data_IF_238278386299
#
_entry.id   IF_238278386299
#
_cell.length_a   1.000
_cell.length_b   1.000
_cell.length_c   1.000
_cell.angle_alpha   90.00
_cell.angle_beta   90.00
_cell.angle_gamma   90.00
#
_symmetry.space_group_name_H-M   'P 1'
#
loop_
_entity.id
_entity.type
_entity.pdbx_description
1 polymer ?
#
# COMPACT_ATOMS: atom_id res chain seq x y z
N UNK A 1 4.58 -0.14 15.82
CA UNK A 1 5.09 -0.17 14.78
C UNK A 1 3.86 -1.50 14.20
N UNK A 2 3.64 -1.03 13.08
CA UNK A 2 2.74 -1.53 12.32
C UNK A 2 2.99 -2.98 11.59
N UNK A 3 2.22 -3.86 11.62
CA UNK A 3 3.07 -5.20 11.37
C UNK A 3 2.27 -5.21 9.26
N UNK A 4 3.03 -5.60 8.91
CA UNK A 4 2.81 -5.81 7.62
C UNK A 4 2.37 -7.15 7.21
N UNK A 5 0.97 -7.68 6.75
CA UNK A 5 0.37 -9.09 6.33
C UNK A 5 0.88 -10.08 5.15
N UNK A 6 0.52 -11.14 4.82
CA UNK A 6 0.80 -11.88 3.79
C UNK A 6 0.98 -11.47 2.75
N UNK A 7 0.26 -10.37 2.20
CA UNK A 7 -0.03 -10.44 1.02
C UNK A 7 1.26 -9.05 0.32
N UNK A 8 2.05 -8.71 1.84
CA UNK A 8 3.69 -8.14 1.57
C UNK A 8 4.30 -9.16 1.30
N UNK A 9 4.15 -9.86 2.47
CA UNK A 9 5.09 -11.24 2.72
C UNK A 9 5.59 -12.05 1.00
N UNK A 10 4.32 -12.06 0.22
CA UNK A 10 4.47 -12.51 -0.74
C UNK A 10 4.82 -12.18 -1.82
N UNK A 11 4.48 -10.66 -1.99
CA UNK A 11 4.84 -9.87 -2.74
C UNK A 11 6.65 -9.21 -2.67
N UNK A 12 7.41 -9.24 -1.56
CA UNK A 12 8.25 -8.51 -1.33
C UNK A 12 9.28 -9.63 -1.86
N UNK A 13 10.41 -9.17 -2.74
CA UNK A 13 11.86 -9.59 -3.43
C UNK A 13 12.70 -8.64 -2.92
N UNK A 14 13.07 -8.69 -1.88
CA UNK A 14 14.76 -8.38 -1.30
C UNK A 14 15.93 -7.78 -2.27
N UNK A 15 15.90 -8.82 -2.85
CA UNK A 15 17.24 -8.60 -4.91
C UNK A 15 16.41 -7.77 -5.63
N UNK A 16 14.74 -6.95 -5.35
CA UNK A 16 15.23 -6.28 -6.78
C UNK A 16 14.79 -4.41 -5.88
N UNK A 17 15.47 -3.72 -6.59
CA UNK A 17 14.99 -2.16 -6.10
C UNK A 17 13.66 -2.13 -5.83
N UNK A 18 13.20 -1.18 -4.80
CA UNK A 18 12.01 -0.43 -4.93
C UNK A 18 11.81 0.71 -4.62
N UNK A 19 11.08 1.55 -4.93
CA UNK A 19 10.97 3.00 -3.84
C UNK A 19 9.44 2.98 -3.54
N UNK A 20 9.66 4.06 -2.07
CA UNK A 20 8.77 3.68 -1.00
C UNK A 20 7.60 5.08 -1.27
N UNK A 21 6.46 4.91 -0.90
CA UNK A 21 6.14 5.74 0.26
C UNK A 21 5.51 5.78 1.20
N UNK A 22 5.62 6.17 2.34
CA UNK A 22 5.73 6.01 3.30
C UNK A 22 4.70 6.94 4.33
N UNK A 23 3.68 7.84 4.79
CA UNK A 23 2.94 8.60 5.28
C UNK A 23 1.83 7.98 6.29
N UNK A 24 2.20 9.15 7.42
CA UNK A 24 0.95 8.94 8.75
C UNK A 24 -0.15 10.15 8.07
N UNK A 25 -1.40 9.54 8.14
CA UNK A 25 -2.57 10.20 7.84
C UNK A 25 -3.05 11.31 8.98
N UNK A 26 -3.70 11.86 9.21
CA UNK A 26 -4.35 12.91 10.20
C UNK A 26 -4.84 12.14 11.17
N UNK A 27 -5.79 11.09 10.36
CA UNK A 27 -6.19 10.09 11.20
C UNK A 27 -5.60 9.59 12.37
N UNK A 28 -4.12 9.40 12.21
CA UNK A 28 -3.29 8.27 12.48
C UNK A 28 -3.06 6.83 11.55
N UNK A 29 -3.90 6.66 10.94
CA UNK A 29 -3.67 5.75 9.36
C UNK A 29 -2.75 5.47 9.29
N UNK A 30 -1.47 4.58 8.49
CA UNK A 30 -0.96 4.82 8.04
C UNK A 30 -1.02 3.96 6.66
N UNK A 31 -0.19 4.75 5.49
CA UNK A 31 -0.17 3.87 4.46
C UNK A 31 1.75 3.55 4.30
N UNK A 32 1.52 2.22 3.12
CA UNK A 32 2.97 1.99 2.96
C UNK A 32 2.51 1.78 0.90
N UNK A 33 2.88 2.52 0.45
CA UNK A 33 2.93 2.17 -1.02
C UNK A 33 4.59 1.67 -1.77
N UNK A 34 4.84 0.88 -2.23
CA UNK A 34 5.82 0.44 -3.01
C UNK A 34 5.96 -0.21 -4.14
N UNK A 35 6.55 1.14 -4.78
CA UNK A 35 6.92 0.22 -6.65
C UNK A 35 8.35 -0.28 -6.64
N UNK A 36 8.21 -1.31 -7.79
CA UNK A 36 9.50 -1.58 -8.24
C UNK A 36 9.01 -2.00 -9.75
N UNK A 37 10.23 -2.16 -10.53
CA UNK A 37 10.30 -3.53 -11.69
C UNK A 37 10.60 -4.53 -11.43
N UNK A 38 10.14 -6.09 -11.89
CA UNK A 38 9.96 -7.17 -12.31
C UNK A 38 11.13 -7.61 -12.69
N UNK A 39 12.11 -8.64 -12.82
CA UNK A 39 12.99 -9.22 -13.40
C UNK A 39 12.85 -9.15 -14.82
N UNK A 40 11.61 -9.07 -15.44
CA UNK A 40 11.51 -8.76 -16.80
C UNK A 40 10.90 -7.62 -17.23
N UNK A 41 10.90 -6.53 -15.93
CA UNK A 41 10.78 -4.97 -16.31
C UNK A 41 9.39 -4.51 -16.23
N UNK A 42 8.63 -5.36 -15.76
CA UNK A 42 7.53 -4.61 -15.50
C UNK A 42 6.90 -4.37 -14.40
N UNK A 43 6.68 -3.15 -14.34
CA UNK A 43 5.98 -2.20 -13.36
C UNK A 43 5.11 -2.93 -12.11
N UNK A 44 5.66 -3.70 -10.91
CA UNK A 44 4.73 -4.18 -9.69
C UNK A 44 5.09 -3.10 -8.75
N UNK A 45 3.69 -3.01 -8.45
CA UNK A 45 3.44 -2.35 -6.81
C UNK A 45 2.38 -3.20 -5.92
N UNK A 46 2.82 -2.55 -4.58
CA UNK A 46 2.35 -2.92 -3.18
C UNK A 46 1.46 -1.74 -2.74
N UNK A 47 -0.05 -1.78 -2.37
CA UNK A 47 -0.33 -0.62 -1.05
C UNK A 47 -0.36 -1.25 0.08
N UNK A 48 -0.06 -1.39 0.98
CA UNK A 48 -0.86 -1.54 2.38
C UNK A 48 -1.43 -0.02 3.04
N UNK A 49 -2.42 -0.38 4.12
CA UNK A 49 -3.27 0.85 4.81
C UNK A 49 -3.27 0.21 6.06
N UNK A 50 -2.91 0.73 7.13
CA UNK A 50 -3.05 0.44 8.38
C UNK A 50 -3.24 1.08 9.07
N UNK A 51 -4.08 0.70 10.60
CA UNK A 51 -4.53 1.27 11.43
C UNK A 51 -3.18 2.05 12.79
N UNK A 52 -3.75 2.88 13.56
CA UNK A 52 -2.64 3.64 14.19
C UNK A 52 -2.39 2.48 15.37
N UNK A 53 -3.05 1.61 15.77
CA UNK A 53 -2.64 0.54 16.52
C UNK A 53 -1.88 -0.61 15.61
N UNK A 54 -1.44 -0.09 14.67
CA UNK A 54 -0.31 -1.39 13.53
C UNK A 54 -1.35 -1.93 12.99
N UNK A 55 -2.56 -2.80 12.96
CA UNK A 55 -3.41 -3.68 12.29
C UNK A 55 -3.00 -3.38 10.76
N UNK A 56 -3.53 -4.09 9.85
CA UNK A 56 -3.67 -4.34 8.09
C UNK A 56 -4.87 -3.72 7.99
N UNK A 57 -5.66 -2.76 8.06
CA UNK A 57 -6.52 -2.60 7.56
C UNK A 57 -7.13 -3.12 5.37
N UNK A 58 -6.06 -3.06 4.98
CA UNK A 58 -6.22 -3.34 3.36
C UNK A 58 -4.65 -3.71 2.77
N UNK A 59 -4.54 -4.89 2.27
CA UNK A 59 -3.34 -5.17 1.39
C UNK A 59 -3.55 -5.32 0.25
N UNK A 60 -2.78 -5.08 -1.08
CA UNK A 60 -3.37 -5.49 -2.22
C UNK A 60 -1.72 -5.29 -3.05
N UNK A 61 -1.43 -6.07 -4.17
CA UNK A 61 -0.41 -6.18 -4.65
C UNK A 61 -0.74 -6.39 -6.27
N UNK A 62 0.12 -5.77 -7.17
CA UNK A 62 -0.27 -5.53 -8.78
C UNK A 62 1.16 -6.41 -8.90
N UNK A 63 1.06 -7.37 -9.99
CA UNK A 63 1.97 -7.81 -10.60
C UNK A 63 2.26 -7.05 -11.73
N UNK A 64 1.48 -6.25 -12.52
CA UNK A 64 1.65 -5.37 -13.56
C UNK A 64 0.89 -4.90 -13.18
N UNK A 65 1.49 -3.33 -13.53
CA UNK A 65 0.82 -1.70 -13.69
C UNK A 65 0.87 -1.35 -15.25
N UNK A 66 -0.04 -1.67 -16.03
CA UNK A 66 -0.35 -1.59 -17.47
C UNK A 66 0.63 -0.12 -18.02
N UNK A 67 1.34 0.25 -18.44
CA UNK A 67 2.06 1.68 -19.51
C UNK A 67 2.13 2.39 -18.53
N UNK A 68 2.33 2.08 -17.04
CA UNK A 68 3.33 3.05 -16.33
C UNK A 68 4.74 2.87 -15.96
N UNK A 69 5.09 3.71 -16.00
CA UNK A 69 6.99 4.03 -15.09
C UNK A 69 6.34 4.09 -13.53
N UNK A 70 7.35 3.59 -12.90
CA UNK A 70 7.24 3.05 -11.44
C UNK A 70 6.81 4.65 -10.47
N UNK A 71 7.17 5.51 -11.02
CA UNK A 71 6.57 6.93 -10.90
C UNK A 71 5.55 6.99 -10.97
N UNK A 72 4.75 7.21 -11.82
CA UNK A 72 2.85 7.26 -11.93
C UNK A 72 2.65 5.96 -11.31
N UNK A 73 3.03 5.06 -11.11
CA UNK A 73 2.49 3.96 -10.38
C UNK A 73 2.13 4.05 -8.83
N UNK A 74 3.28 5.12 -8.40
CA UNK A 74 3.47 5.43 -6.92
C UNK A 74 2.39 6.39 -6.69
N UNK A 75 2.38 7.43 -7.48
CA UNK A 75 1.47 8.37 -7.43
C UNK A 75 -0.20 7.70 -7.50
N UNK A 76 -0.19 7.13 -8.06
CA UNK A 76 -1.74 6.50 -8.21
C UNK A 76 -1.78 5.19 -6.99
N UNK A 77 -0.78 4.48 -6.56
CA UNK A 77 -0.98 4.04 -5.68
C UNK A 77 -1.31 4.89 -4.10
N UNK A 78 -0.35 5.80 -4.12
CA UNK A 78 -0.26 7.10 -2.89
C UNK A 78 -2.20 7.41 -2.45
N UNK A 79 -2.79 7.85 -4.01
CA UNK A 79 -4.50 8.44 -4.35
C UNK A 79 -5.15 7.33 -3.85
N UNK A 80 -5.01 5.79 -4.36
CA UNK A 80 -5.91 4.82 -4.28
C UNK A 80 -5.53 4.38 -2.45
N UNK A 81 -4.25 4.50 -1.82
CA UNK A 81 -4.34 4.35 -0.17
C UNK A 81 -5.09 5.27 0.49
N UNK A 82 -5.12 6.29 0.08
CA UNK A 82 -5.93 7.92 0.57
C UNK A 82 -7.02 7.27 0.79
N UNK A 83 -8.15 6.88 -0.52
CA UNK A 83 -9.25 6.69 -0.69
C UNK A 83 -9.36 5.26 0.25
N UNK A 84 -8.49 4.72 0.18
CA UNK A 84 -8.65 2.99 1.38
C UNK A 84 -8.81 3.66 2.26
N UNK A 85 -8.18 4.21 2.99
CA UNK A 85 -8.20 4.78 4.38
C UNK A 85 -8.99 5.49 5.03
N UNK A 86 -9.84 6.40 4.01
CA UNK A 86 -10.83 7.26 4.69
C UNK A 86 -12.02 6.17 4.50
N UNK A 87 -12.49 5.74 3.55
CA UNK A 87 -13.58 4.57 3.58
C UNK A 87 -13.62 3.70 4.81
N UNK A 88 -12.48 2.84 5.00
CA UNK A 88 -12.08 2.08 6.36
C UNK A 88 -12.36 3.12 7.57
N UNK A 89 -11.67 4.21 7.82
CA UNK A 89 -12.10 4.85 8.64
C UNK A 89 -13.74 5.37 8.97
N UNK A 90 -14.71 5.16 7.82
CA UNK A 90 -16.26 5.67 7.87
C UNK A 90 -16.83 4.09 8.42
N UNK A 91 -15.94 3.08 7.88
CA UNK A 91 -16.86 1.62 8.09
C UNK A 91 -16.69 1.56 9.92
N UNK A 92 -15.57 1.74 10.36
CA UNK A 92 -15.18 1.30 12.01
C UNK A 92 -15.89 2.53 12.73
N UNK A 93 -16.22 3.27 12.31
CA UNK A 93 -17.12 4.61 12.76
C UNK A 93 -18.72 4.30 13.00
N UNK A 94 -18.77 3.57 12.40
CA UNK A 94 -20.30 2.67 12.17
C UNK A 94 -20.83 1.63 12.78
N UNK A 95 -19.30 0.40 13.16
CA UNK A 95 -19.79 -0.53 13.76
C UNK A 95 -18.85 -0.63 15.23
N UNK A 96 -18.42 0.65 15.88
CA UNK A 96 -18.46 0.75 17.34
C UNK A 96 -19.42 0.62 18.29
N UNK A 97 -20.60 0.08 18.35
CA UNK A 97 -21.44 0.02 19.14
C UNK A 97 -21.73 -1.19 20.06
#
# INVERSE_FOLDING_TARGET
>A
MWKRGEVFWQWADPTLHHRTHDETLDCGNCIDVQVRLSRTGATQMFIGVYAKEGQALFEEAFDNCPGDTMSRALVWGVAKAKEVAVFKQGYDAQHSQ
#
